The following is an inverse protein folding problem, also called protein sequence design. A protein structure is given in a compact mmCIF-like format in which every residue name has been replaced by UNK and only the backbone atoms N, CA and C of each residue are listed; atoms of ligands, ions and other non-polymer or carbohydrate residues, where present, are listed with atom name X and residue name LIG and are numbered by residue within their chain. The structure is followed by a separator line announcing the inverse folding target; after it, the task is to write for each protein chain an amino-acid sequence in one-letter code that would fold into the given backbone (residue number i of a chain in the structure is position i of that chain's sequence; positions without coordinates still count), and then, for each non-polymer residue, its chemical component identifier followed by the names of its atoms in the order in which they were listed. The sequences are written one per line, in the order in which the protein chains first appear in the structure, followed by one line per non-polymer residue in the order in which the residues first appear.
data_IF_385169296604
#
_entry.id   IF_385169296604
#
_cell.length_a   1.000
_cell.length_b   1.000
_cell.length_c   1.000
_cell.angle_alpha   90.00
_cell.angle_beta   90.00
_cell.angle_gamma   90.00
#
_symmetry.space_group_name_H-M   'P 1'
#
loop_
_entity.id
_entity.type
_entity.pdbx_description
1 polymer ?
#
# COMPACT_ATOMS: atom_id res chain seq x y z
N UNK A 1 11.30 -3.87 9.26
CA UNK A 1 10.74 -4.83 8.25
C UNK A 1 10.43 -3.51 6.91
N UNK A 2 10.41 -4.26 5.93
CA UNK A 2 9.93 -3.18 4.73
C UNK A 2 8.62 -3.02 4.78
N UNK A 3 8.14 -1.97 3.70
CA UNK A 3 6.33 -1.72 3.57
C UNK A 3 6.35 -1.49 1.84
N UNK A 4 5.10 -2.27 1.74
CA UNK A 4 4.85 -2.18 0.04
C UNK A 4 3.49 -1.35 -0.10
N UNK A 5 3.06 -0.63 -0.50
CA UNK A 5 2.07 0.15 -0.82
C UNK A 5 1.48 0.21 -2.13
N UNK A 6 0.11 -0.19 -1.76
CA UNK A 6 -0.48 -0.78 -3.38
C UNK A 6 -1.62 -0.08 -3.70
N UNK A 7 -2.17 1.17 -4.72
CA UNK A 7 -2.95 1.62 -5.31
C UNK A 7 -3.33 0.42 -6.07
N UNK A 8 -4.89 1.08 -6.56
CA UNK A 8 -5.18 0.63 -7.80
C UNK A 8 -4.21 0.18 -8.85
N UNK A 9 -3.95 1.50 -9.21
CA UNK A 9 -2.66 0.97 -10.80
C UNK A 9 -1.17 1.06 -10.29
N UNK A 10 -0.99 1.23 -9.27
CA UNK A 10 0.40 1.61 -9.03
C UNK A 10 0.93 0.52 -7.73
N UNK A 11 2.00 0.48 -7.35
CA UNK A 11 2.69 -0.29 -6.24
C UNK A 11 3.91 -0.11 -6.38
N UNK A 12 4.61 0.54 -4.77
CA UNK A 12 6.16 0.72 -4.45
C UNK A 12 6.67 0.23 -3.47
N UNK A 13 7.91 -0.15 -3.44
CA UNK A 13 8.65 -0.62 -1.95
C UNK A 13 8.68 0.46 -1.00
N UNK A 14 9.16 0.66 0.23
CA UNK A 14 9.59 1.53 1.44
C UNK A 14 10.51 0.86 2.15
N UNK A 15 12.06 1.64 1.97
CA UNK A 15 13.24 0.64 3.16
C UNK A 15 12.62 0.51 4.23
N UNK A 16 13.41 -0.08 5.49
CA UNK A 16 12.82 0.13 6.97
C UNK A 16 12.60 2.05 7.31
N UNK A 17 13.76 2.95 7.12
CA UNK A 17 13.42 4.05 7.25
C UNK A 17 12.82 4.73 6.90
N UNK A 18 12.90 4.58 5.43
CA UNK A 18 11.49 5.47 4.13
C UNK A 18 10.10 4.90 5.21
N UNK A 19 10.16 4.04 5.34
CA UNK A 19 9.15 3.54 6.02
C UNK A 19 8.18 4.29 7.06
N UNK A 20 9.39 4.65 8.12
CA UNK A 20 9.13 5.15 9.35
C UNK A 20 8.89 6.37 9.19
N UNK A 21 9.79 6.93 7.89
CA UNK A 21 9.35 8.71 7.84
C UNK A 21 7.98 8.67 6.84
N UNK A 22 7.40 7.63 6.14
CA UNK A 22 6.11 8.22 5.69
C UNK A 22 5.04 7.74 6.54
N UNK A 23 5.26 6.73 7.49
CA UNK A 23 4.12 6.14 8.01
C UNK A 23 3.92 7.31 9.16
N UNK A 24 4.54 7.89 10.10
CA UNK A 24 4.74 9.29 10.36
C UNK A 24 4.03 10.57 10.30
N UNK A 25 4.50 10.11 8.77
CA UNK A 25 4.24 11.94 8.21
C UNK A 25 2.93 11.63 7.08
N UNK A 26 2.28 10.39 6.99
CA UNK A 26 1.63 10.55 5.64
C UNK A 26 0.37 9.59 6.45
N UNK A 27 0.78 8.39 6.96
CA UNK A 27 -0.62 7.55 6.95
C UNK A 27 -1.72 7.84 8.29
N UNK A 28 -2.47 7.60 8.02
CA UNK A 28 -3.45 7.54 9.13
C UNK A 28 -3.07 6.14 10.25
N UNK A 29 -2.88 6.52 12.16
CA UNK A 29 -2.30 5.82 12.94
C UNK A 29 -3.83 4.76 13.13
N UNK A 30 -3.32 3.59 13.65
CA UNK A 30 -4.23 2.87 14.14
C UNK A 30 -4.40 3.10 16.03
N UNK A 31 -5.32 3.69 16.63
CA UNK A 31 -5.56 3.88 17.95
C UNK A 31 -5.18 3.40 18.46
N UNK A 32 -5.11 2.03 18.40
CA UNK A 32 -4.85 0.53 19.76
C UNK A 32 -4.06 0.35 19.55
N UNK A 33 -2.74 0.80 18.53
CA UNK A 33 -1.03 0.23 18.43
C UNK A 33 -0.43 1.23 17.63
N UNK A 34 0.67 1.47 18.28
CA UNK A 34 1.69 2.01 17.23
C UNK A 34 2.15 1.73 16.12
N UNK A 35 0.83 1.71 15.53
CA UNK A 35 0.95 1.26 14.11
C UNK A 35 -0.18 2.16 13.14
N UNK A 36 0.30 1.89 11.43
CA UNK A 36 -0.26 2.58 10.58
C UNK A 36 -1.89 1.77 10.61
N UNK A 37 -3.08 2.24 10.19
CA UNK A 37 -3.81 1.40 9.83
C UNK A 37 -3.21 0.59 8.36
N UNK A 38 -4.23 -0.76 8.06
CA UNK A 38 -3.58 -1.04 6.21
C UNK A 38 -4.36 -0.37 5.52
N UNK A 39 -5.59 0.12 5.88
CA UNK A 39 -6.27 0.54 4.73
C UNK A 39 -6.58 1.94 4.70
N UNK A 40 -5.72 2.68 3.60
CA UNK A 40 -5.72 4.03 3.66
C UNK A 40 -6.52 5.08 2.78
N UNK A 41 -7.44 5.64 3.10
CA UNK A 41 -8.72 6.65 2.30
C UNK A 41 -7.42 7.81 1.52
N UNK A 42 -7.55 7.62 0.45
CA UNK A 42 -6.76 9.17 -0.18
C UNK A 42 -7.82 10.23 -0.21
N UNK A 43 -6.77 11.77 0.57
CA UNK A 43 -7.50 13.12 0.05
C UNK A 43 -7.16 13.89 -0.14
N UNK A 44 -7.38 15.25 0.26
CA UNK A 44 -6.45 16.47 -0.15
C UNK A 44 -5.45 16.33 0.84
N UNK A 45 -5.81 16.02 1.59
CA UNK A 45 -4.98 15.86 3.27
C UNK A 45 -3.47 14.96 2.85
N UNK A 46 -4.09 13.97 2.49
CA UNK A 46 -3.29 12.92 2.34
C UNK A 46 -1.90 13.42 1.08
N UNK A 47 -2.46 14.16 0.03
CA UNK A 47 -1.61 14.82 -0.73
C UNK A 47 -0.38 15.86 -0.30
N UNK A 48 -1.16 16.59 0.60
CA UNK A 48 -0.18 18.20 1.30
C UNK A 48 0.53 16.89 1.94
N UNK A 49 0.30 16.22 2.80
CA UNK A 49 1.12 15.30 3.66
C UNK A 49 2.37 14.73 3.23
N UNK A 50 1.91 13.99 1.64
CA UNK A 50 3.19 13.88 0.96
C UNK A 50 4.61 14.50 0.54
N UNK A 51 3.50 16.13 0.15
CA UNK A 51 4.53 16.61 0.20
C UNK A 51 5.26 17.56 1.07
N UNK A 52 4.99 17.22 1.83
CA UNK A 52 6.07 17.47 3.51
C UNK A 52 6.49 16.61 4.09
N UNK A 53 6.52 15.21 3.22
CA UNK A 53 7.98 14.70 3.44
C UNK A 53 9.20 15.14 3.55
N UNK A 54 9.97 15.09 4.78
CA UNK A 54 11.37 15.40 4.67
C UNK A 54 12.37 14.48 3.14
N UNK A 55 13.26 15.59 2.48
CA UNK A 55 14.46 14.23 2.29
C UNK A 55 15.53 14.31 3.07
N UNK A 56 15.56 12.49 3.32
CA UNK A 56 16.11 12.43 4.25
C UNK A 56 17.23 10.96 3.98
N UNK A 57 17.42 10.33 4.89
CA UNK A 57 18.14 9.13 4.84
C UNK A 57 17.18 8.23 4.31
N UNK A 58 16.73 7.48 3.34
CA UNK A 58 15.57 6.30 2.58
C UNK A 58 15.13 6.94 1.51
N UNK A 59 14.38 8.38 1.69
CA UNK A 59 13.69 9.08 1.07
C UNK A 59 14.77 9.89 0.15
N UNK A 60 14.74 9.95 -0.92
CA UNK A 60 16.13 10.76 -1.93
C UNK A 60 14.92 11.47 -2.27
N UNK A 61 15.37 12.91 -3.43
CA UNK A 61 14.42 13.50 -3.73
C UNK A 61 13.69 13.01 -5.21
N UNK A 62 13.85 11.59 -5.82
CA UNK A 62 13.74 11.29 -6.72
C UNK A 62 12.50 10.13 -6.30
N UNK A 63 13.07 9.63 -5.51
CA UNK A 63 11.71 8.81 -4.83
C UNK A 63 10.61 9.66 -4.21
N UNK A 64 10.92 10.72 -3.39
CA UNK A 64 9.77 11.45 -3.26
C UNK A 64 8.84 11.74 -4.18
N UNK A 65 9.82 12.76 -5.35
CA UNK A 65 8.75 12.48 -6.94
C UNK A 65 8.10 11.51 -7.12
N UNK A 66 8.69 10.24 -7.34
CA UNK A 66 7.95 8.92 -7.64
C UNK A 66 6.98 9.16 -6.83
N UNK A 67 7.06 9.01 -5.74
CA UNK A 67 5.95 8.68 -4.88
C UNK A 67 4.61 10.00 -5.39
N UNK A 68 5.33 10.94 -5.26
CA UNK A 68 4.28 11.95 -5.36
C UNK A 68 3.32 11.85 -7.15
N UNK A 69 4.43 11.67 -7.54
CA UNK A 69 3.65 11.07 -9.49
C UNK A 69 2.80 9.53 -9.23
N UNK A 70 3.06 8.64 -8.33
CA UNK A 70 1.97 7.28 -8.04
C UNK A 70 0.56 8.26 -7.65
N UNK A 71 0.70 9.37 -6.14
CA UNK A 71 -0.54 9.68 -6.02
C UNK A 71 -1.64 10.76 -6.65
N UNK A 72 -0.41 11.23 -7.33
CA UNK A 72 -1.48 12.71 -8.43
C UNK A 72 -2.33 11.91 -9.16
N UNK A 73 -2.29 10.63 -9.67
CA UNK A 73 -3.46 9.40 -10.30
C UNK A 73 -4.62 8.66 -9.24
N UNK A 74 -4.48 9.18 -8.27
CA UNK A 74 -5.40 8.83 -7.09
C UNK A 74 -6.77 9.84 -7.54
N UNK A 75 -7.71 9.61 -7.33
CA UNK A 75 -8.93 10.04 -7.07
C UNK A 75 -9.60 10.26 -5.44
N UNK A 76 -9.93 11.61 -5.07
CA UNK A 76 -10.84 11.80 -3.46
C UNK A 76 -11.62 10.14 -3.38
N UNK A 77 -11.59 9.51 -1.90
CA UNK A 77 -12.16 8.86 -1.34
C UNK A 77 -11.77 7.18 -1.97
N UNK A 78 -10.53 7.26 -3.05
CA UNK A 78 -9.96 5.87 -3.56
C UNK A 78 -9.15 4.98 -2.19
N UNK A 79 -9.31 4.00 -2.30
CA UNK A 79 -8.16 3.39 -0.58
C UNK A 79 -7.22 2.77 -1.66
N UNK A 80 -6.05 2.98 -0.75
CA UNK A 80 -4.73 2.13 -0.92
C UNK A 80 -4.34 1.41 0.60
N UNK A 81 -3.41 0.39 -0.11
CA UNK A 81 -3.24 -0.43 1.05
C UNK A 81 -1.50 -0.55 1.65
N UNK A 82 -1.41 -0.17 2.64
CA UNK A 82 0.12 -0.61 3.38
C UNK A 82 0.29 -1.71 3.75
N UNK A 83 1.65 -2.11 3.43
CA UNK A 83 1.43 -4.17 4.05
C UNK A 83 3.08 -3.73 4.36
N UNK A 84 2.77 -4.73 5.28
CA UNK A 84 4.46 -4.63 6.26
C UNK A 84 5.21 -6.42 5.50
N UNK A 85 5.95 -5.74 4.49
CA UNK A 85 6.27 -7.30 3.56
C UNK A 85 7.60 -6.78 2.70
N UNK A 86 7.72 -7.43 2.09
CA UNK A 86 9.12 -7.83 0.79
C UNK A 86 8.74 -8.42 -0.33
N UNK A 87 8.85 -7.69 -1.52
CA UNK A 87 8.51 -8.07 -2.86
C UNK A 87 9.19 -8.13 -3.64
N UNK A 88 10.60 -7.57 -3.45
CA UNK A 88 12.14 -7.69 -4.38
C UNK A 88 12.04 -7.30 -5.38
N UNK A 89 11.07 -5.98 -5.55
CA UNK A 89 10.23 -5.14 -6.08
C UNK A 89 9.73 -5.86 -7.50
N UNK A 90 9.31 -7.05 -7.68
CA UNK A 90 8.63 -8.51 -8.89
C UNK A 90 6.81 -8.23 -8.14
N UNK A 91 6.85 -6.83 -8.49
CA UNK A 91 4.80 -6.85 -8.73
C UNK A 91 4.38 -8.05 -9.48
N UNK A 92 4.97 -8.39 -10.45
CA UNK A 92 4.27 -9.92 -11.17
C UNK A 92 3.92 -10.67 -10.40
N UNK A 93 4.45 -11.27 -8.98
CA UNK A 93 4.28 -12.38 -8.44
C UNK A 93 3.07 -12.38 -7.55
N UNK A 94 2.39 -13.89 -7.84
CA UNK A 94 1.07 -13.96 -7.08
C UNK A 94 0.47 -13.37 -6.03
N UNK A 95 1.56 -12.94 -4.99
CA UNK A 95 1.29 -12.13 -3.52
C UNK A 95 1.22 -10.87 -4.12
N UNK A 96 2.07 -10.36 -5.10
CA UNK A 96 1.59 -9.01 -5.36
C UNK A 96 0.02 -8.74 -5.76
N UNK A 97 -0.24 -9.77 -6.97
CA UNK A 97 -1.65 -9.90 -7.69
C UNK A 97 -2.62 -9.95 -6.02
N UNK A 98 -2.27 -10.29 -5.47
CA UNK A 98 -3.06 -10.63 -4.07
C UNK A 98 -3.43 -9.72 -3.57
N UNK A 99 -2.62 -8.71 -3.13
CA UNK A 99 -2.50 -7.35 -2.99
C UNK A 99 -3.37 -6.28 -3.54
N UNK A 100 -3.31 -6.47 -4.92
CA UNK A 100 -4.17 -5.20 -6.00
C UNK A 100 -5.78 -5.85 -5.82
N UNK A 101 -5.76 -7.34 -5.67
CA UNK A 101 -7.49 -7.48 -5.64
C UNK A 101 -7.47 -7.19 -4.15
N UNK A 102 -7.00 -7.15 -2.98
CA UNK A 102 -7.56 -6.09 -1.63
C UNK A 102 -7.80 -5.13 -2.19
N UNK A 103 -7.35 -4.34 -2.47
CA UNK A 103 -7.63 -2.75 -3.01
C UNK A 103 -8.51 -2.66 -3.66
N UNK A 104 -9.09 -3.55 -5.12
CA UNK A 104 -10.03 -3.74 -5.41
C UNK A 104 -11.29 -4.09 -4.37
N UNK A 105 -11.20 -5.02 -3.75
CA UNK A 105 -12.24 -4.92 -2.29
C UNK A 105 -12.72 -4.08 -1.35
N UNK A 106 -11.45 -3.52 -1.14
CA UNK A 106 -11.53 -2.26 -0.34
C UNK A 106 -12.22 -1.64 -0.49
N UNK A 107 -11.99 -1.16 -2.11
CA UNK A 107 -12.55 -0.40 -2.71
C UNK A 107 -13.74 0.12 -3.36
N UNK A 108 -14.20 -1.59 -3.39
CA UNK A 108 -15.47 -1.84 -3.78
C UNK A 108 -16.39 -1.75 -1.92
N UNK A 109 -15.95 -0.80 -1.28
CA UNK A 109 -16.78 -1.21 0.26
C UNK A 109 -16.55 -2.57 0.84
N UNK A 110 -15.49 -3.40 0.20
CA UNK A 110 -15.99 -4.54 1.24
C UNK A 110 -14.96 -4.48 2.25
N UNK A 111 -15.55 -4.79 3.44
CA UNK A 111 -14.42 -4.77 5.00
C UNK A 111 -13.51 -5.50 4.44
N UNK A 112 -12.17 -4.60 5.36
CA UNK A 112 -10.72 -5.48 5.12
C UNK A 112 -10.88 -6.98 5.47
N UNK A 113 -11.15 -7.49 6.06
CA UNK A 113 -11.06 -8.74 7.02
C UNK A 113 -11.61 -9.59 6.36
N UNK A 114 -12.63 -9.15 5.69
CA UNK A 114 -13.37 -10.09 4.48
C UNK A 114 -13.03 -9.78 3.46
N UNK A 115 -12.69 -9.06 2.99
CA UNK A 115 -11.47 -9.19 1.48
C UNK A 115 -10.49 -9.88 1.67
N UNK A 116 -9.92 -9.95 2.46
CA UNK A 116 -8.48 -11.16 2.97
C UNK A 116 -9.25 -12.35 2.83
N UNK A 117 -10.42 -12.80 3.77
CA UNK A 117 -10.39 -14.12 3.19
C UNK A 117 -11.29 -14.22 1.78
N UNK A 118 -11.38 -13.48 0.96
CA UNK A 118 -11.98 -13.81 -0.42
C UNK A 118 -10.39 -14.16 -1.35
N UNK A 119 -9.58 -13.31 -0.63
CA UNK A 119 -8.43 -12.94 -1.59
C UNK A 119 -7.38 -14.31 -1.07
N UNK A 120 -7.16 -14.42 -0.07
CA UNK A 120 -7.01 -15.96 0.23
C UNK A 120 -7.32 -17.19 -0.44
N UNK A 121 -8.49 -17.45 -0.51
CA UNK A 121 -9.42 -18.43 -1.31
C UNK A 121 -9.13 -17.62 -2.59
N UNK A 122 -9.27 -16.91 -3.36
CA UNK A 122 -8.82 -16.77 -4.76
C UNK A 122 -7.54 -17.08 -5.04
N UNK A 123 -6.48 -16.76 -4.57
CA UNK A 123 -5.14 -17.38 -4.19
C UNK A 123 -4.86 -18.82 -4.24
N UNK A 124 -5.27 -19.59 -3.15
CA UNK A 124 -5.55 -21.21 -3.08
C UNK A 124 -6.20 -21.58 -4.18
N UNK A 125 -6.77 -21.19 -4.94
CA UNK A 125 -7.58 -21.56 -6.18
C UNK A 125 -6.49 -21.29 -7.25
N UNK A 126 -6.23 -20.65 -7.57
CA UNK A 126 -4.80 -19.94 -8.10
C UNK A 126 -3.61 -20.95 -8.35
N UNK A 127 -3.21 -21.25 -7.03
CA UNK A 127 -2.40 -21.93 -7.12
C UNK A 127 -2.74 -23.35 -7.53
N UNK A 128 -3.68 -24.09 -6.92
CA UNK A 128 -4.23 -25.55 -7.48
C UNK A 128 -4.46 -25.36 -9.21
N UNK A 129 -4.77 -24.60 -9.54
CA UNK A 129 -5.14 -24.49 -11.08
C UNK A 129 -3.13 -24.36 -12.00
N UNK A 130 -2.65 -23.78 -11.13
CA UNK A 130 -1.48 -24.35 -11.41
C UNK A 130 -0.64 -24.86 -11.25
N UNK A 131 -0.78 -26.26 -10.26
CA UNK A 131 -0.12 -27.62 -9.92
C UNK A 131 0.92 -26.87 -8.97
N UNK A 132 0.86 -25.63 -7.93
CA UNK A 132 1.55 -25.65 -7.53
C UNK A 132 0.89 -25.77 -6.03
#
# INVERSE_FOLDING_TARGET
MRMEVFTKKEAFGLGIVAKEIFASNVLDLDEDKNTFCIVQEYSNTTYEKLKKIPIDTGISLEKKESILKIFKNIEEGEKFICVNDYLYNDYSHMKAKAYWKLVESVNKNIPYQKAVLEVNEWLKNEYEKKGL
#
